data_IF_640087778008
#
_entry.id   IF_640087778008
#
_cell.length_a   1.000
_cell.length_b   1.000
_cell.length_c   1.000
_cell.angle_alpha   90.00
_cell.angle_beta   90.00
_cell.angle_gamma   90.00
#
_symmetry.space_group_name_H-M   'P 1'
#
loop_
_entity.id
_entity.type
_entity.pdbx_description
1 polymer ?
#
# COMPACT_ATOMS: atom_id res chain seq x y z
N UNK A 1 -44.02 -20.49 19.77
CA UNK A 1 -42.81 -19.04 20.35
C UNK A 1 -43.15 -20.00 22.34
N UNK A 2 -41.94 -19.88 22.89
CA UNK A 2 -42.35 -19.89 24.40
C UNK A 2 -42.37 -18.15 24.55
N UNK A 3 -43.41 -17.47 25.41
CA UNK A 3 -43.22 -16.66 26.06
C UNK A 3 -42.62 -15.37 26.18
N UNK A 4 -41.71 -16.46 26.79
CA UNK A 4 -40.40 -16.08 27.13
C UNK A 4 -39.32 -15.27 26.70
N UNK A 5 -39.44 -15.75 25.14
CA UNK A 5 -38.30 -15.01 24.10
C UNK A 5 -39.06 -13.96 23.75
N UNK A 6 -40.35 -13.14 23.56
CA UNK A 6 -40.84 -12.70 22.67
C UNK A 6 -39.74 -10.80 23.60
N UNK A 7 -40.10 -10.90 24.49
CA UNK A 7 -39.05 -9.37 24.93
C UNK A 7 -37.87 -9.43 24.28
N UNK A 8 -37.08 -10.54 24.74
CA UNK A 8 -35.43 -10.25 24.34
C UNK A 8 -35.44 -10.23 23.04
N UNK A 9 -36.53 -10.74 21.88
CA UNK A 9 -36.37 -10.79 20.28
C UNK A 9 -37.02 -9.28 19.37
N UNK A 10 -37.85 -8.89 20.97
CA UNK A 10 -38.16 -7.19 20.38
C UNK A 10 -36.77 -6.46 20.44
N UNK A 11 -36.43 -6.47 21.72
CA UNK A 11 -35.28 -5.73 22.30
C UNK A 11 -34.62 -5.67 21.23
N UNK A 12 -33.94 -6.84 20.62
CA UNK A 12 -33.27 -7.47 20.03
C UNK A 12 -33.48 -6.37 18.28
N UNK A 13 -34.29 -6.56 17.50
CA UNK A 13 -34.89 -6.01 16.78
C UNK A 13 -35.11 -4.46 16.57
N UNK A 14 -35.73 -3.89 17.94
CA UNK A 14 -34.74 -2.74 17.89
C UNK A 14 -33.77 -2.29 17.57
N UNK A 15 -33.16 -2.56 18.53
CA UNK A 15 -31.41 -2.47 18.10
C UNK A 15 -31.14 -2.25 16.66
N UNK A 16 -31.31 -3.53 16.12
CA UNK A 16 -30.91 -3.69 14.88
C UNK A 16 -31.66 -2.33 13.51
N UNK A 17 -33.11 -2.29 13.77
CA UNK A 17 -33.83 -1.67 13.03
C UNK A 17 -33.35 -0.14 13.51
N UNK A 18 -32.24 0.39 14.60
CA UNK A 18 -32.10 1.71 14.99
C UNK A 18 -30.40 1.52 14.89
N UNK A 19 -30.05 0.58 14.21
CA UNK A 19 -28.63 0.79 13.53
C UNK A 19 -28.70 0.71 12.33
N UNK A 20 -29.50 0.54 11.69
CA UNK A 20 -30.00 0.38 10.37
C UNK A 20 -29.97 1.83 9.95
N UNK A 21 -31.09 2.51 10.75
CA UNK A 21 -31.55 3.88 10.59
C UNK A 21 -30.55 5.21 10.87
N UNK A 22 -29.48 4.41 11.66
CA UNK A 22 -28.55 5.91 11.49
C UNK A 22 -27.30 5.36 10.73
N UNK A 23 -26.80 3.88 10.39
CA UNK A 23 -25.66 3.43 8.85
C UNK A 23 -26.77 4.56 7.66
N UNK A 24 -27.93 4.17 7.59
CA UNK A 24 -28.97 5.05 6.73
C UNK A 24 -28.41 6.74 6.58
N UNK A 25 -29.01 7.24 8.00
CA UNK A 25 -28.45 8.52 7.70
C UNK A 25 -27.52 9.13 7.67
N UNK A 26 -26.57 8.49 8.23
CA UNK A 26 -25.23 8.78 8.13
C UNK A 26 -24.66 8.80 6.76
N UNK A 27 -25.27 7.91 5.48
CA UNK A 27 -24.75 7.36 4.37
C UNK A 27 -25.71 8.51 3.22
N UNK A 28 -27.02 9.26 3.70
CA UNK A 28 -27.88 10.68 3.38
C UNK A 28 -26.64 11.49 3.85
N UNK A 29 -26.51 12.00 4.73
CA UNK A 29 -25.63 12.73 5.46
C UNK A 29 -24.06 13.11 4.84
N UNK A 30 -23.30 11.99 4.26
CA UNK A 30 -22.54 11.78 3.61
C UNK A 30 -21.14 11.64 3.86
N UNK A 31 -21.58 11.04 5.16
CA UNK A 31 -20.21 10.10 5.76
C UNK A 31 -20.26 8.72 5.71
N UNK A 32 -18.51 8.65 4.87
CA UNK A 32 -18.03 7.75 4.51
C UNK A 32 -17.92 6.48 5.71
N UNK A 33 -17.57 5.49 4.86
CA UNK A 33 -16.88 4.16 5.45
C UNK A 33 -15.33 4.07 5.55
N UNK A 34 -14.40 3.40 6.03
CA UNK A 34 -12.88 3.61 6.01
C UNK A 34 -12.79 2.71 4.51
N UNK A 35 -12.35 3.77 3.59
CA UNK A 35 -11.24 3.21 2.63
C UNK A 35 -9.98 2.74 2.70
N UNK A 36 -9.86 1.64 2.55
CA UNK A 36 -8.29 0.60 3.01
C UNK A 36 -7.52 1.34 1.75
N UNK A 37 -6.28 1.33 2.14
CA UNK A 37 -5.20 2.16 1.42
C UNK A 37 -4.33 0.32 1.47
N UNK A 38 -3.52 0.35 0.34
CA UNK A 38 -4.32 0.23 -0.44
C UNK A 38 -5.25 -0.13 -1.44
N UNK A 39 -6.21 0.32 -1.79
CA UNK A 39 -7.77 -0.27 -2.80
C UNK A 39 -7.39 -0.43 -4.13
N UNK A 40 -8.40 -1.40 -4.67
CA UNK A 40 -9.34 -2.33 -3.68
C UNK A 40 -8.62 -3.80 -3.35
N UNK A 41 -9.44 -4.81 -2.89
CA UNK A 41 -8.98 -5.55 -2.63
C UNK A 41 -9.31 -7.11 -3.81
N UNK A 42 -8.00 -6.91 -4.76
CA UNK A 42 -7.54 -7.56 -5.60
C UNK A 42 -6.43 -7.30 -6.04
N UNK A 43 -6.40 -6.12 -6.19
CA UNK A 43 -4.37 -5.34 -6.91
C UNK A 43 -3.64 -5.91 -5.51
N UNK A 44 -3.95 -6.33 -4.51
CA UNK A 44 -2.75 -7.14 -3.54
C UNK A 44 -2.75 -8.11 -3.48
N UNK A 45 -1.82 -8.62 -3.08
CA UNK A 45 -1.27 -9.86 -2.94
C UNK A 45 -0.40 -10.38 -1.10
N UNK A 46 -0.73 -11.16 -0.86
CA UNK A 46 0.17 -11.17 0.24
C UNK A 46 1.79 -11.69 -0.37
N UNK A 47 2.71 -11.10 0.07
CA UNK A 47 4.01 -12.04 -0.08
C UNK A 47 5.22 -12.13 1.06
N UNK A 48 5.90 -13.02 0.90
CA UNK A 48 5.89 -13.43 2.75
C UNK A 48 7.32 -12.64 2.42
N UNK A 49 8.05 -11.98 1.41
CA UNK A 49 9.40 -11.58 1.33
C UNK A 49 9.31 -10.15 1.78
N UNK A 50 8.26 -9.26 0.58
CA UNK A 50 7.79 -7.53 0.79
C UNK A 50 6.53 -7.63 1.48
N UNK A 51 6.22 -8.60 2.30
CA UNK A 51 4.80 -7.92 3.18
C UNK A 51 3.67 -7.92 2.15
N UNK A 52 3.75 -7.50 1.32
CA UNK A 52 2.56 -7.50 -0.30
C UNK A 52 3.06 -7.11 -1.54
N UNK A 53 2.44 -7.59 -2.98
CA UNK A 53 3.06 -7.07 -3.99
C UNK A 53 1.89 -7.13 -4.70
N UNK A 54 1.98 -6.61 -5.79
CA UNK A 54 0.25 -6.14 -6.39
C UNK A 54 0.29 -7.65 -7.14
N UNK A 55 -1.46 -7.81 -7.54
CA UNK A 55 -1.55 -9.17 -7.69
C UNK A 55 -1.10 -9.18 -9.60
N UNK A 56 -0.41 -9.82 -10.27
CA UNK A 56 -0.54 -9.39 -11.92
C UNK A 56 -1.65 -10.20 -12.75
N UNK A 57 -2.13 -9.06 -13.43
CA UNK A 57 -3.16 -8.94 -14.46
C UNK A 57 -4.33 -8.40 -13.93
N UNK A 58 -3.82 -7.69 -12.67
CA UNK A 58 -5.36 -7.18 -11.98
C UNK A 58 -5.88 -5.89 -12.60
N UNK A 59 -6.97 -5.46 -13.07
CA UNK A 59 -7.54 -4.33 -13.53
C UNK A 59 -8.63 -3.64 -12.70
N UNK A 60 -8.33 -2.14 -12.50
CA UNK A 60 -9.92 -1.71 -12.00
C UNK A 60 -10.06 -0.55 -11.31
N UNK A 61 -10.65 -0.16 -10.78
CA UNK A 61 -10.32 1.48 -10.56
C UNK A 61 -10.18 1.79 -8.75
N UNK A 62 -9.54 2.92 -8.67
CA UNK A 62 -9.14 3.14 -7.35
C UNK A 62 -9.68 4.34 -7.17
N UNK A 63 -10.87 4.61 -6.63
CA UNK A 63 -12.04 5.23 -6.14
C UNK A 63 -11.86 6.04 -4.70
N UNK A 64 -11.18 7.77 -5.04
CA UNK A 64 -10.60 8.04 -3.62
C UNK A 64 -11.73 9.71 -3.86
N UNK A 65 -13.08 9.19 -4.73
CA UNK A 65 -14.11 10.48 -4.86
C UNK A 65 -14.14 11.50 -3.39
N UNK A 66 -14.34 12.53 -3.53
CA UNK A 66 -14.01 13.14 -4.28
C UNK A 66 -12.53 13.83 -5.00
N UNK A 67 -11.57 12.87 -4.57
CA UNK A 67 -10.52 13.74 -4.88
C UNK A 67 -9.81 13.15 -5.96
N UNK A 68 -10.14 11.85 -6.38
CA UNK A 68 -9.66 11.40 -7.91
C UNK A 68 -10.24 10.23 -8.10
N UNK A 69 -10.14 9.84 -9.19
CA UNK A 69 -11.18 8.43 -9.85
C UNK A 69 -9.80 7.57 -11.00
N UNK A 70 -9.19 6.88 -10.81
CA UNK A 70 -8.35 6.23 -11.93
C UNK A 70 -8.48 5.11 -12.46
N UNK A 71 -8.17 4.57 -13.49
CA UNK A 71 -8.18 3.31 -13.40
C UNK A 71 -6.74 2.60 -14.05
N UNK A 72 -6.38 1.66 -12.76
CA UNK A 72 -5.33 0.93 -12.82
C UNK A 72 -5.51 -0.56 -13.58
N UNK A 73 -3.98 -0.78 -14.18
CA UNK A 73 -3.88 -1.94 -14.72
C UNK A 73 -2.45 -2.31 -14.32
N UNK A 74 -2.25 -3.84 -13.55
CA UNK A 74 -1.26 -4.39 -13.66
C UNK A 74 -0.95 -5.28 -14.53
N UNK A 75 0.20 -5.53 -14.72
CA UNK A 75 0.72 -6.16 -15.72
C UNK A 75 1.01 -7.87 -15.53
N UNK A 76 1.29 -8.75 -16.26
CA UNK A 76 1.67 -10.30 -15.91
C UNK A 76 2.64 -10.28 -15.45
N UNK A 77 3.56 -9.19 -14.32
CA UNK A 77 4.87 -9.43 -13.43
C UNK A 77 4.22 -8.62 -12.77
N UNK A 78 3.34 -7.74 -12.38
CA UNK A 78 2.75 -7.44 -11.24
C UNK A 78 3.54 -5.78 -11.34
N UNK A 79 3.77 -5.32 -12.07
CA UNK A 79 3.56 -4.01 -12.19
C UNK A 79 2.70 -3.16 -12.97
N UNK A 80 2.93 -1.52 -12.85
CA UNK A 80 1.19 -0.89 -13.26
C UNK A 80 2.29 -0.55 -14.55
N UNK A 81 1.09 -0.76 -15.60
CA UNK A 81 1.48 -0.39 -17.13
C UNK A 81 1.27 -1.53 -18.14
N UNK A 82 2.07 -1.59 -18.73
CA UNK A 82 2.16 -2.24 -20.13
C UNK A 82 3.25 -3.18 -19.39
N UNK A 83 3.94 -4.67 -20.30
CA UNK A 83 3.91 -5.45 -20.28
C UNK A 83 6.17 -5.07 -20.70
N UNK A 84 6.72 -6.07 -20.04
CA UNK A 84 8.26 -5.57 -20.22
C UNK A 84 8.37 -7.27 -20.43
N UNK A 85 9.58 -7.37 -21.36
CA UNK A 85 10.30 -8.28 -21.43
C UNK A 85 11.25 -8.67 -20.47
N UNK A 86 11.80 -9.77 -20.26
CA UNK A 86 13.18 -9.73 -19.60
C UNK A 86 14.61 -9.63 -20.51
N UNK A 87 14.25 -10.09 -21.72
CA UNK A 87 15.09 -9.66 -23.07
C UNK A 87 14.77 -8.53 -23.27
N UNK A 88 16.05 -8.10 -23.44
CA UNK A 88 16.50 -6.92 -24.35
C UNK A 88 16.17 -6.78 -25.32
N UNK A 89 15.82 -5.81 -25.61
CA UNK A 89 15.51 -4.82 -27.14
C UNK A 89 16.81 -4.08 -28.22
N UNK A 90 17.45 -5.06 -28.70
CA UNK A 90 18.58 -4.11 -29.21
C UNK A 90 18.41 -2.56 -29.47
N UNK A 91 19.27 -1.94 -29.35
CA UNK A 91 19.22 -0.29 -29.46
C UNK A 91 18.11 0.34 -28.92
N UNK A 92 17.65 -0.51 -27.78
CA UNK A 92 17.16 0.38 -26.54
C UNK A 92 17.57 0.47 -25.50
N UNK A 93 17.73 1.67 -24.17
CA UNK A 93 17.76 1.98 -22.83
C UNK A 93 16.76 1.44 -22.38
N UNK A 94 17.17 1.02 -20.85
CA UNK A 94 15.85 0.31 -19.81
C UNK A 94 16.50 1.30 -18.52
N UNK A 95 15.69 2.09 -17.96
CA UNK A 95 15.58 2.77 -16.82
C UNK A 95 14.62 1.73 -16.03
N UNK A 96 14.94 1.51 -14.81
CA UNK A 96 14.18 1.15 -13.98
C UNK A 96 14.21 2.33 -12.75
N UNK A 97 12.91 2.57 -12.01
CA UNK A 97 12.43 3.36 -11.43
C UNK A 97 11.86 2.43 -10.74
N UNK A 98 12.41 2.50 -9.17
CA UNK A 98 11.86 2.14 -7.87
C UNK A 98 11.42 2.68 -7.28
N UNK A 99 10.26 2.64 -6.41
CA UNK A 99 9.63 3.60 -5.24
C UNK A 99 8.35 3.37 -4.60
N UNK A 100 7.72 4.10 -4.11
CA UNK A 100 6.57 3.89 -3.56
C UNK A 100 5.05 4.49 -4.21
N UNK A 101 4.16 4.78 -3.60
CA UNK A 101 3.13 5.24 -3.85
C UNK A 101 3.27 6.44 -5.10
N UNK A 102 4.00 7.52 -5.15
CA UNK A 102 4.41 8.07 -6.38
C UNK A 102 5.12 7.49 -7.22
N UNK A 103 5.97 6.73 -7.47
CA UNK A 103 6.44 6.18 -8.48
C UNK A 103 5.04 5.43 -9.52
N UNK A 104 4.41 4.64 -8.52
CA UNK A 104 2.94 3.81 -8.71
C UNK A 104 1.91 4.95 -9.47
N UNK A 105 2.25 6.66 -9.25
CA UNK A 105 0.96 7.08 -9.81
C UNK A 105 -0.19 7.10 -9.08
N UNK A 106 -0.43 6.81 -7.67
CA UNK A 106 -1.28 6.66 -7.08
C UNK A 106 -2.46 7.88 -7.63
N UNK A 107 -3.44 7.47 -7.21
CA UNK A 107 -4.46 8.51 -8.18
C UNK A 107 -4.05 9.40 -9.53
N UNK A 108 -3.47 8.81 -10.12
CA UNK A 108 -2.43 9.71 -11.52
C UNK A 108 -2.96 8.52 -12.84
N UNK A 109 -3.62 9.01 -13.77
CA UNK A 109 -4.11 8.31 -14.81
C UNK A 109 -2.91 7.52 -15.62
N UNK A 110 -3.01 6.45 -16.38
CA UNK A 110 -1.68 6.02 -16.79
C UNK A 110 -0.83 6.41 -17.87
N UNK A 111 -1.47 7.64 -18.45
CA UNK A 111 -0.65 8.30 -19.64
C UNK A 111 -0.07 9.54 -18.55
N UNK A 112 -0.34 9.63 -17.51
CA UNK A 112 0.04 10.69 -16.69
C UNK A 112 1.21 10.54 -16.08
N UNK A 113 1.29 8.98 -15.42
CA UNK A 113 2.30 9.32 -14.60
C UNK A 113 3.96 9.46 -15.11
N UNK A 114 4.25 9.64 -14.26
CA UNK A 114 5.81 10.41 -14.77
C UNK A 114 7.03 9.38 -15.67
N UNK A 115 6.70 8.48 -15.21
CA UNK A 115 7.27 6.96 -16.16
C UNK A 115 6.65 6.76 -17.14
N UNK A 116 5.74 6.74 -17.62
CA UNK A 116 5.13 6.78 -19.19
C UNK A 116 5.31 7.90 -19.83
N UNK A 117 5.00 9.35 -18.82
CA UNK A 117 5.32 10.60 -19.82
C UNK A 117 7.11 10.56 -20.02
N UNK A 118 8.09 10.25 -18.96
CA UNK A 118 9.60 9.83 -19.41
C UNK A 118 9.87 8.99 -20.27
N UNK A 119 9.48 7.61 -20.36
CA UNK A 119 9.56 6.87 -21.55
C UNK A 119 9.12 7.76 -23.00
N UNK A 120 7.76 8.47 -23.12
CA UNK A 120 7.38 8.74 -24.16
C UNK A 120 8.07 9.99 -24.61
N UNK A 121 8.92 10.96 -23.96
CA UNK A 121 9.92 11.47 -23.94
C UNK A 121 11.57 11.45 -24.15
N UNK A 122 11.60 10.04 -24.13
CA UNK A 122 12.90 9.29 -24.28
C UNK A 122 12.63 8.07 -25.73
N UNK A 123 13.75 8.70 -27.21
CA UNK A 123 13.68 7.97 -28.07
C UNK A 123 14.44 6.66 -27.55
N UNK A 124 14.04 5.25 -28.22
CA UNK A 124 14.50 4.41 -27.37
C UNK A 124 14.90 3.72 -26.27
N UNK A 125 13.96 4.60 -25.36
CA UNK A 125 13.80 3.55 -24.19
C UNK A 125 12.87 3.12 -23.77
N UNK A 126 13.04 2.20 -23.10
CA UNK A 126 12.01 1.17 -21.63
C UNK A 126 12.27 2.12 -20.33
N UNK A 127 10.86 2.79 -20.05
CA UNK A 127 10.81 3.21 -18.67
C UNK A 127 9.86 2.22 -17.39
N UNK A 128 10.76 1.25 -17.07
CA UNK A 128 9.66 0.30 -16.27
C UNK A 128 9.83 1.06 -14.70
N UNK A 129 8.59 0.99 -14.57
CA UNK A 129 7.57 1.43 -13.39
C UNK A 129 7.80 -0.10 -12.21
N UNK A 130 8.74 0.50 -11.17
CA UNK A 130 8.62 -0.61 -10.08
C UNK A 130 7.90 0.01 -8.61
N UNK A 131 7.17 0.80 -8.67
CA UNK A 131 6.28 1.71 -7.55
C UNK A 131 5.30 0.99 -6.71
N UNK A 132 5.59 0.56 -5.78
CA UNK A 132 4.30 0.07 -5.02
C UNK A 132 4.01 0.89 -3.81
N UNK A 133 2.35 0.95 -3.98
CA UNK A 133 1.99 1.99 -2.78
C UNK A 133 2.21 1.52 -1.09
N UNK A 134 3.01 2.04 -0.45
CA UNK A 134 3.29 1.42 0.69
C UNK A 134 4.50 1.15 1.24
N UNK A 135 5.27 0.88 0.00
CA UNK A 135 6.47 0.01 0.27
C UNK A 135 7.59 1.69 1.07
N UNK A 136 8.92 1.05 1.73
CA UNK A 136 9.84 1.82 1.81
C UNK A 136 10.97 1.51 1.16
N UNK A 137 11.99 1.83 1.40
CA UNK A 137 13.42 1.40 0.55
C UNK A 137 13.95 0.34 0.65
N UNK A 138 13.76 -0.50 1.89
CA UNK A 138 13.66 -1.75 2.53
C UNK A 138 13.04 -2.78 1.27
N UNK A 139 11.75 -2.91 1.13
CA UNK A 139 11.14 -3.40 -0.23
C UNK A 139 11.65 -2.84 -1.46
N UNK A 140 11.78 -1.67 -1.69
CA UNK A 140 12.53 -1.52 -3.26
C UNK A 140 13.74 -2.52 -3.09
N UNK A 141 14.89 -2.34 -2.43
CA UNK A 141 16.09 -3.04 -2.10
C UNK A 141 15.56 -4.31 -2.38
N UNK A 142 14.53 -5.11 -1.65
CA UNK A 142 14.42 -6.50 -1.79
C UNK A 142 13.85 -6.73 -3.26
N UNK A 143 12.69 -6.00 -3.37
CA UNK A 143 12.40 -6.44 -5.03
C UNK A 143 13.38 -6.11 -6.35
N UNK A 144 14.30 -5.06 -6.00
CA UNK A 144 14.82 -5.16 -6.70
C UNK A 144 16.32 -5.90 -7.30
N UNK A 145 16.43 -6.77 -5.90
CA UNK A 145 17.60 -8.15 -5.77
C UNK A 145 16.96 -8.94 -6.54
N UNK A 146 15.37 -9.27 -6.15
CA UNK A 146 14.70 -10.47 -6.27
C UNK A 146 14.44 -10.92 -7.95
N UNK A 147 13.85 -9.32 -7.96
CA UNK A 147 13.18 -9.19 -9.22
C UNK A 147 13.63 -8.05 -10.50
N UNK A 148 13.83 -7.25 -9.98
CA UNK A 148 14.60 -5.97 -10.80
C UNK A 148 15.81 -6.18 -11.26
N UNK A 149 16.76 -6.56 -10.93
CA UNK A 149 17.91 -6.57 -11.74
C UNK A 149 17.83 -8.20 -12.74
N UNK A 150 16.78 -8.28 -13.11
CA UNK A 150 16.19 -9.64 -13.74
C UNK A 150 16.08 -8.71 -15.38
N UNK A 151 15.76 -7.53 -15.51
CA UNK A 151 15.28 -6.18 -16.04
C UNK A 151 16.85 -5.50 -17.14
N UNK A 152 17.98 -6.55 -16.34
CA UNK A 152 19.33 -5.72 -16.40
C UNK A 152 18.80 -4.19 -17.28
N UNK A 153 18.89 -3.33 -16.31
CA UNK A 153 18.41 -2.04 -16.69
C UNK A 153 19.72 -1.18 -17.34
N UNK A 154 19.98 -0.16 -17.91
CA UNK A 154 21.31 0.43 -18.25
C UNK A 154 21.02 1.68 -16.66
N UNK A 155 20.07 2.02 -16.20
CA UNK A 155 20.03 3.38 -15.39
C UNK A 155 18.63 2.85 -14.38
N UNK A 156 18.91 2.59 -13.28
CA UNK A 156 18.51 2.44 -11.79
C UNK A 156 17.99 4.24 -11.31
N UNK A 157 16.55 4.48 -10.66
CA UNK A 157 16.15 5.63 -10.05
C UNK A 157 15.59 5.21 -8.96
N UNK A 158 16.17 5.32 -8.10
CA UNK A 158 15.40 5.54 -6.75
C UNK A 158 14.97 6.94 -6.41
N UNK A 159 13.42 6.94 -5.97
CA UNK A 159 12.20 7.59 -6.05
C UNK A 159 12.14 7.76 -3.99
N UNK A 160 12.74 8.59 -3.43
CA UNK A 160 12.79 8.38 -2.00
C UNK A 160 11.57 9.83 -1.41
N UNK A 161 10.88 9.12 -0.79
CA UNK A 161 9.75 10.18 -0.15
C UNK A 161 9.72 10.19 1.21
N UNK A 162 9.22 11.42 1.85
CA UNK A 162 9.57 11.52 3.41
C UNK A 162 8.35 10.51 4.20
N UNK A 163 7.84 9.76 3.67
CA UNK A 163 7.52 8.61 4.52
C UNK A 163 8.26 7.53 4.30
N UNK A 164 9.45 7.00 3.91
CA UNK A 164 10.67 5.91 3.45
C UNK A 164 11.03 6.07 4.80
N UNK A 165 11.40 7.05 5.89
CA UNK A 165 12.02 6.98 6.98
C UNK A 165 11.22 6.26 8.09
N UNK A 166 10.11 6.97 8.20
CA UNK A 166 8.80 6.09 8.86
C UNK A 166 8.97 4.44 8.41
N UNK A 167 8.48 4.29 7.47
CA UNK A 167 8.31 3.06 6.85
C UNK A 167 9.32 2.21 7.28
N UNK A 168 10.92 2.43 6.77
CA UNK A 168 11.72 1.20 7.02
C UNK A 168 11.77 1.55 8.96
N UNK A 169 11.26 2.27 9.17
CA UNK A 169 11.45 1.79 11.50
C UNK A 169 10.57 0.83 11.56
N UNK A 170 9.21 0.47 10.54
CA UNK A 170 7.68 0.20 11.51
C UNK A 170 8.57 -1.46 10.33
N UNK A 171 7.76 -2.52 11.22
CA UNK A 171 6.86 -3.83 10.79
C UNK A 171 5.66 -3.48 10.66
N UNK A 172 4.97 -2.75 10.35
CA UNK A 172 3.83 -1.95 9.81
C UNK A 172 3.31 -1.01 8.78
N UNK A 173 2.99 -1.18 7.93
CA UNK A 173 2.65 0.01 6.96
C UNK A 173 0.92 0.11 7.20
N UNK A 174 0.75 1.64 7.34
CA UNK A 174 -0.83 1.70 6.91
C UNK A 174 -1.56 1.34 8.32
N UNK A 175 -1.27 0.96 9.49
CA UNK A 175 -1.35 0.53 10.60
C UNK A 175 -2.15 -0.95 10.75
N UNK A 176 -1.81 -1.50 9.39
CA UNK A 176 -2.70 -2.66 8.81
C UNK A 176 -1.65 -4.46 8.29
N UNK A 177 -0.89 -3.72 7.31
CA UNK A 177 -0.15 -4.14 7.10
C UNK A 177 1.45 -4.47 7.13
N UNK A 178 1.78 -5.77 7.25
CA UNK A 178 3.24 -6.07 8.28
C UNK A 178 3.95 -6.25 6.87
N UNK A 179 5.39 -6.05 7.19
CA UNK A 179 6.32 -5.67 6.12
C UNK A 179 7.98 -6.18 6.63
N UNK A 180 8.70 -6.44 6.23
CA UNK A 180 9.95 -6.64 6.20
C UNK A 180 10.56 -5.43 7.45
N UNK A 181 11.87 -5.67 7.52
CA UNK A 181 12.79 -4.56 8.22
C UNK A 181 13.82 -4.67 8.02
N UNK A 182 14.79 -3.80 8.05
CA UNK A 182 15.91 -4.05 8.31
C UNK A 182 16.77 -3.37 9.08
N UNK A 183 17.40 -4.27 10.49
CA UNK A 183 18.07 -3.81 11.75
C UNK A 183 19.46 -3.55 11.92
N UNK A 184 20.01 -2.52 11.61
CA UNK A 184 21.88 -2.63 12.02
C UNK A 184 22.18 -3.11 13.12
N UNK A 185 23.03 -4.34 12.77
CA UNK A 185 23.98 -4.89 13.74
C UNK A 185 24.86 -3.81 14.29
N UNK A 186 25.42 -4.74 15.32
CA UNK A 186 26.69 -3.76 15.60
C UNK A 186 27.85 -3.90 14.78
N UNK A 187 28.00 -4.27 14.14
CA UNK A 187 29.51 -4.17 13.20
C UNK A 187 28.95 -2.90 12.00
N UNK A 188 27.29 -2.70 12.02
CA UNK A 188 26.78 -1.45 10.94
C UNK A 188 26.57 -2.89 9.68
N UNK A 189 26.30 -3.93 9.54
CA UNK A 189 25.60 -4.70 8.59
C UNK A 189 24.04 -4.60 8.88
N UNK A 190 23.46 -4.27 7.53
CA UNK A 190 21.84 -4.33 8.00
C UNK A 190 21.41 -5.39 8.18
N UNK A 191 20.94 -6.33 9.11
CA UNK A 191 20.29 -7.44 9.08
C UNK A 191 18.56 -7.70 8.74
N UNK A 192 18.65 -8.41 7.79
CA UNK A 192 17.03 -8.72 7.93
C UNK A 192 16.29 -9.49 8.81
N UNK A 193 15.37 -8.65 9.29
CA UNK A 193 14.49 -9.37 10.08
C UNK A 193 12.66 -8.94 9.70
N UNK A 194 11.66 -9.36 10.27
CA UNK A 194 10.29 -10.31 10.00
C UNK A 194 10.46 -10.70 8.91
N UNK A 195 11.31 -11.54 8.44
CA UNK A 195 11.10 -12.51 7.05
C UNK A 195 10.98 -13.80 7.70
N UNK A 196 10.35 -14.73 6.93
CA UNK A 196 9.19 -14.16 6.26
C UNK A 196 8.38 -13.29 7.06
N UNK A 197 7.58 -12.25 6.58
CA UNK A 197 6.66 -11.63 6.80
C UNK A 197 5.01 -12.08 7.00
N UNK A 198 4.30 -11.63 8.28
CA UNK A 198 3.38 -12.63 8.41
C UNK A 198 1.93 -12.35 7.68
N UNK A 199 1.48 -12.66 7.39
CA UNK A 199 -0.03 -11.96 6.56
C UNK A 199 -0.59 -10.97 7.73
N UNK A 200 -1.70 -10.45 7.69
CA UNK A 200 -2.40 -9.41 8.40
C UNK A 200 -3.22 -10.29 8.97
N UNK A 201 -2.88 -10.25 10.48
CA UNK A 201 -3.93 -10.90 11.52
C UNK A 201 -5.57 -10.98 11.43
N UNK A 202 -6.14 -12.26 11.71
CA UNK A 202 -7.57 -11.88 11.58
C UNK A 202 -8.43 -10.87 12.27
N UNK A 203 -7.64 -10.71 13.15
CA UNK A 203 -8.62 -9.88 14.16
C UNK A 203 -8.24 -7.99 13.29
N UNK A 204 -7.86 -8.09 12.70
CA UNK A 204 -7.07 -6.37 11.83
C UNK A 204 -7.83 -6.94 10.66
N UNK A 205 -7.86 -7.73 9.86
CA UNK A 205 -9.08 -8.22 8.99
C UNK A 205 -10.20 -8.10 8.98
N UNK A 206 -10.90 -8.20 10.11
CA UNK A 206 -12.10 -8.44 10.76
C UNK A 206 -12.53 -6.54 11.53
N UNK A 207 -11.79 -6.31 11.68
CA UNK A 207 -11.28 -4.27 12.20
C UNK A 207 -11.85 -3.87 11.09
N UNK A 208 -10.56 -4.27 9.69
CA UNK A 208 -10.65 -3.50 8.78
C UNK A 208 -12.28 -3.97 7.52
N UNK A 209 -12.69 -5.22 7.77
CA UNK A 209 -14.26 -5.61 7.06
C UNK A 209 -15.10 -4.97 7.71
N UNK A 210 -14.92 -4.68 9.14
CA UNK A 210 -16.41 -3.75 10.15
C UNK A 210 -16.29 -2.40 8.98
N UNK A 211 -15.38 -2.18 9.83
CA UNK A 211 -14.81 -0.30 9.08
C UNK A 211 -15.25 0.33 7.54
N UNK A 212 -15.05 -0.73 6.99
CA UNK A 212 -15.35 -0.33 5.26
C UNK A 212 -16.95 -0.71 5.46
N UNK A 213 -17.71 -1.76 6.24
CA UNK A 213 -18.60 -1.71 5.61
C UNK A 213 -19.87 -0.95 6.66
N UNK A 214 -19.57 -0.89 7.66
CA UNK A 214 -20.29 -0.09 8.45
C UNK A 214 -19.77 1.69 8.90
N UNK A 215 -20.12 2.73 8.64
CA UNK A 215 -20.65 3.89 8.58
C UNK A 215 -20.16 3.79 10.00
N UNK A 216 -21.29 3.89 10.86
CA UNK A 216 -21.97 3.63 12.30
C UNK A 216 -19.80 3.38 12.98
N UNK A 217 -19.71 2.12 12.84
CA UNK A 217 -18.37 1.03 13.08
C UNK A 217 -16.95 2.50 12.77
N UNK A 218 -16.95 3.19 11.27
CA UNK A 218 -16.29 3.74 11.10
C UNK A 218 -16.23 5.24 11.83
N UNK A 219 -17.19 5.98 11.73
CA UNK A 219 -17.59 7.44 12.78
C UNK A 219 -17.17 7.01 14.01
N UNK A 220 -17.92 5.81 14.88
CA UNK A 220 -16.95 5.74 16.33
C UNK A 220 -15.98 5.90 16.69
N UNK A 221 -14.91 4.46 15.64
CA UNK A 221 -13.64 4.47 15.37
C UNK A 221 -12.82 5.65 15.35
N UNK A 222 -13.41 6.58 14.77
CA UNK A 222 -12.55 8.11 14.81
C UNK A 222 -13.02 9.19 15.72
N UNK A 223 -13.95 8.81 15.85
CA UNK A 223 -14.15 9.85 17.80
C UNK A 223 -12.93 8.96 18.71
N UNK A 224 -13.19 7.60 18.97
CA UNK A 224 -12.56 6.96 20.30
C UNK A 224 -10.83 7.69 19.41
N UNK A 225 -10.34 7.27 18.35
CA UNK A 225 -9.05 7.76 17.87
C UNK A 225 -8.36 8.92 18.08
N UNK A 226 -9.48 10.13 17.79
CA UNK A 226 -9.35 11.75 17.84
C UNK A 226 -8.82 11.67 19.40
N UNK A 227 -9.63 10.81 20.64
CA UNK A 227 -9.27 11.40 22.07
C UNK A 227 -8.22 10.38 22.54
N UNK A 228 -7.60 9.50 21.67
CA UNK A 228 -6.16 8.96 21.60
C UNK A 228 -4.63 9.70 21.42
N UNK A 229 -5.18 10.21 20.14
CA UNK A 229 -3.61 11.20 19.86
C UNK A 229 -3.38 12.60 20.06
N UNK A 230 -3.99 13.22 20.92
CA UNK A 230 -3.40 14.04 21.21
C UNK A 230 -2.16 14.27 22.02
N UNK A 231 -0.82 13.70 21.24
CA UNK A 231 0.68 13.48 21.97
C UNK A 231 1.16 14.23 20.76
N UNK A 232 2.36 14.36 21.23
CA UNK A 232 3.33 15.52 20.42
C UNK A 232 3.92 14.04 19.11
N UNK A 233 3.87 15.30 17.93
CA UNK A 233 4.59 14.48 16.57
C UNK A 233 5.63 13.52 17.22
N UNK A 234 5.72 12.90 16.44
CA UNK A 234 6.38 11.50 16.50
C UNK A 234 8.25 12.17 16.24
N UNK A 235 9.14 12.06 17.08
CA UNK A 235 10.51 12.84 17.14
C UNK A 235 10.83 12.20 15.57
N UNK A 236 11.75 13.37 15.08
CA UNK A 236 12.86 12.41 13.72
C UNK A 236 13.12 12.13 13.97
N UNK A 237 13.20 10.63 13.17
CA UNK A 237 14.09 9.67 13.54
C UNK A 237 15.25 10.00 12.47
N UNK A 238 16.20 8.66 12.89
CA UNK A 238 17.64 9.18 12.14
C UNK A 238 17.56 8.66 10.90
N UNK A 239 18.14 9.36 10.01
CA UNK A 239 17.95 9.29 8.21
C UNK A 239 18.81 7.98 8.19
N UNK A 240 20.02 7.29 9.14
CA UNK A 240 20.87 6.80 8.90
C UNK A 240 20.46 5.44 8.20
N UNK A 241 19.56 4.74 8.73
CA UNK A 241 18.57 3.24 8.01
C UNK A 241 18.56 3.30 6.50
N UNK A 242 17.47 4.58 6.44
CA UNK A 242 17.73 4.67 4.78
C UNK A 242 18.68 5.27 4.05
N UNK A 243 19.53 5.83 4.26
CA UNK A 243 21.38 6.06 3.86
C UNK A 243 21.80 4.74 3.60
N UNK A 244 21.77 4.12 4.66
CA UNK A 244 22.22 3.07 4.39
C UNK A 244 21.78 1.84 3.48
N UNK A 245 20.85 1.52 2.85
CA UNK A 245 20.11 0.87 2.14
C UNK A 245 20.27 1.63 0.92
N UNK A 246 19.60 2.86 0.48
CA UNK A 246 20.73 3.45 -0.65
C UNK A 246 21.73 3.27 -1.06
N UNK A 247 22.69 3.20 0.15
CA UNK A 247 24.22 3.20 -0.62
C UNK A 247 24.67 1.12 -0.64
N UNK A 248 23.68 0.23 -0.70
CA UNK A 248 23.67 -0.38 -0.70
C UNK A 248 23.06 -0.94 -2.09
N UNK A 249 21.92 -0.03 -2.71
CA UNK A 249 22.03 -0.09 -3.96
C UNK A 249 22.64 0.25 -5.23
N UNK A 250 23.69 0.85 -4.43
CA UNK A 250 24.55 1.74 -5.01
C UNK A 250 25.70 0.85 -5.51
N UNK A 251 25.94 -0.25 -4.81
CA UNK A 251 26.88 -1.13 -4.92
C UNK A 251 26.34 -2.31 -5.75
#
# INVERSE_FOLDING_TARGET
MPRRLVGPALALVSVLVSFLLIEVALGVLGYGRQRLVPQPAGFWRHDPRLGWHHTAGSEGVFDRSPVFRTRVRINDKGLRGHDYPYERVAGRRRILVLGDSFVFGYGVEQEEIFTTVLEGLLPATEVINAGVSGYGTDQELLWFRAEGARYRPDLVILLMCGNDELDNHSTIAYSLYPKPLFVPSPGGELVLTNVPVPPVPLRLRLKAWLLGHSRVAFQASRLLGRARHAGPSSPRVDDGLTLTLVETLRR
#
